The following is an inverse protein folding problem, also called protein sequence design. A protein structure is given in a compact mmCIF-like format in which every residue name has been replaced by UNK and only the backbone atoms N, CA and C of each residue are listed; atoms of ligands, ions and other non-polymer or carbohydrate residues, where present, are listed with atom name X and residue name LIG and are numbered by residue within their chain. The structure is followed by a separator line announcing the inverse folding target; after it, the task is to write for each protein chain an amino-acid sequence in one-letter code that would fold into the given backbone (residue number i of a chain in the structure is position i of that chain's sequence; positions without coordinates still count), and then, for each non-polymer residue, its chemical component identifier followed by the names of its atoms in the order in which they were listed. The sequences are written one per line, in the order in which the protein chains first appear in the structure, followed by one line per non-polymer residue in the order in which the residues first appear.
data_IF_962356194799
#
_entry.id   IF_962356194799
#
_cell.length_a   1.000
_cell.length_b   1.000
_cell.length_c   1.000
_cell.angle_alpha   90.00
_cell.angle_beta   90.00
_cell.angle_gamma   90.00
#
_symmetry.space_group_name_H-M   'P 1'
#
loop_
_entity.id
_entity.type
_entity.pdbx_description
1 polymer ?
#
# COMPACT_ATOMS: atom_id res chain seq x y z
N UNK A 1 61.81 0.41 -3.54
CA UNK A 1 62.35 -0.72 -2.72
C UNK A 1 60.87 -1.47 -3.24
N UNK A 2 61.42 -2.81 -3.93
CA UNK A 2 60.53 -3.38 -4.68
C UNK A 2 59.34 -4.89 -3.44
N UNK A 3 59.49 -4.58 -2.57
CA UNK A 3 59.17 -5.15 -1.48
C UNK A 3 57.21 -4.97 -1.32
N UNK A 4 57.55 -3.38 -1.23
CA UNK A 4 56.08 -2.92 -0.45
C UNK A 4 55.18 -3.50 -1.68
N UNK A 5 55.23 -3.04 -2.91
CA UNK A 5 54.27 -3.32 -4.11
C UNK A 5 53.92 -5.16 -4.29
N UNK A 6 54.39 -5.96 -3.94
CA UNK A 6 54.30 -7.15 -3.80
C UNK A 6 53.15 -7.34 -2.99
N UNK A 7 53.20 -6.49 -1.30
CA UNK A 7 52.39 -6.80 -0.87
C UNK A 7 50.81 -6.41 -1.05
N UNK A 8 51.22 -5.22 -1.32
CA UNK A 8 49.84 -4.20 -1.52
C UNK A 8 49.12 -5.25 -2.87
N UNK A 9 49.72 -6.04 -3.96
CA UNK A 9 48.94 -6.94 -4.60
C UNK A 9 48.49 -8.02 -4.73
N UNK A 10 48.99 -8.14 -3.40
CA UNK A 10 48.70 -9.91 -2.27
C UNK A 10 46.97 -9.41 -1.77
N UNK A 11 47.31 -8.18 -1.16
CA UNK A 11 46.13 -7.76 -0.07
C UNK A 11 44.75 -7.07 -1.37
N UNK A 12 45.15 -6.77 -2.17
CA UNK A 12 44.63 -6.17 -3.76
C UNK A 12 43.75 -7.92 -3.68
N UNK A 13 44.39 -8.82 -4.31
CA UNK A 13 43.55 -10.21 -4.79
C UNK A 13 42.82 -10.58 -3.65
N UNK A 14 43.35 -10.40 -2.23
CA UNK A 14 42.45 -11.17 -1.56
C UNK A 14 41.08 -10.39 -1.13
N UNK A 15 40.87 -8.92 -1.16
CA UNK A 15 40.12 -8.51 -1.07
C UNK A 15 38.70 -8.51 -2.30
N UNK A 16 39.67 -7.94 -3.53
CA UNK A 16 38.44 -8.84 -4.73
C UNK A 16 38.20 -10.36 -4.53
N UNK A 17 38.81 -11.32 -4.74
CA UNK A 17 38.59 -12.95 -4.09
C UNK A 17 37.56 -13.00 -2.85
N UNK A 18 37.30 -12.08 -1.57
CA UNK A 18 36.42 -11.90 -1.09
C UNK A 18 35.47 -11.27 -1.72
N UNK A 19 35.43 -10.19 -1.95
CA UNK A 19 34.26 -9.58 -2.95
C UNK A 19 33.38 -10.04 -3.52
N UNK A 20 33.83 -11.16 -3.76
CA UNK A 20 33.08 -12.14 -4.78
C UNK A 20 32.50 -12.92 -4.40
N UNK A 21 32.91 -13.60 -3.23
CA UNK A 21 32.43 -15.03 -2.41
C UNK A 21 30.99 -14.59 -1.60
N UNK A 22 31.24 -12.68 -1.22
CA UNK A 22 30.19 -12.09 -0.41
C UNK A 22 28.97 -11.99 -1.03
N UNK A 23 28.74 -11.45 -2.53
CA UNK A 23 28.09 -11.13 -3.66
C UNK A 23 27.02 -12.41 -3.73
N UNK A 24 27.28 -13.92 -3.41
CA UNK A 24 26.75 -15.10 -3.62
C UNK A 24 25.77 -15.32 -2.46
N UNK A 25 25.94 -14.63 -1.35
CA UNK A 25 24.71 -15.01 -0.60
C UNK A 25 23.65 -13.55 -0.23
N UNK A 26 23.99 -12.92 -1.03
CA UNK A 26 22.62 -12.01 -1.36
C UNK A 26 21.73 -12.46 -1.54
N UNK A 27 20.43 -12.47 -0.08
CA UNK A 27 19.20 -12.84 -0.39
C UNK A 27 18.57 -12.37 -1.76
N UNK A 28 18.17 -13.05 -2.79
CA UNK A 28 17.86 -12.53 -4.01
C UNK A 28 16.56 -11.21 -3.26
N UNK A 29 16.87 -9.98 -3.51
CA UNK A 29 16.07 -9.30 -3.34
C UNK A 29 14.54 -9.84 -3.63
N UNK A 30 13.43 -10.00 -2.90
CA UNK A 30 12.10 -10.61 -2.85
C UNK A 30 11.72 -9.02 -3.89
N UNK A 31 11.85 -9.65 -5.53
CA UNK A 31 11.40 -8.44 -6.15
C UNK A 31 9.78 -8.74 -6.02
N UNK A 32 9.09 -7.48 -5.13
CA UNK A 32 8.21 -7.11 -5.05
C UNK A 32 7.38 -7.22 -6.12
N UNK A 33 6.57 -8.90 -6.45
CA UNK A 33 6.71 -9.17 -8.14
C UNK A 33 4.69 -7.79 -8.35
N UNK A 34 5.38 -6.79 -8.80
CA UNK A 34 3.88 -6.05 -9.18
C UNK A 34 3.22 -7.27 -9.69
N UNK A 35 1.65 -6.88 -8.78
CA UNK A 35 0.29 -7.74 -9.47
C UNK A 35 -0.05 -6.86 -10.20
N UNK A 36 0.22 -7.08 -11.69
CA UNK A 36 -0.78 -6.35 -12.61
C UNK A 36 -2.03 -6.34 -12.73
N UNK A 37 -2.52 -6.51 -11.78
CA UNK A 37 -3.57 -5.93 -11.30
C UNK A 37 -4.01 -4.79 -10.39
N UNK A 38 -3.12 -4.45 -9.50
CA UNK A 38 -2.12 -3.59 -8.26
C UNK A 38 -2.38 -2.06 -9.39
N UNK A 39 -1.35 -2.37 -10.15
CA UNK A 39 -1.37 -1.53 -11.43
C UNK A 39 -2.13 -0.76 -11.76
N UNK A 40 -3.28 -1.62 -12.12
CA UNK A 40 -4.72 -0.92 -12.74
C UNK A 40 -5.13 -0.26 -11.68
N UNK A 41 -5.26 -0.45 -10.15
CA UNK A 41 -6.39 0.24 -9.31
C UNK A 41 -5.25 1.23 -9.08
N UNK A 42 -3.97 1.63 -9.07
CA UNK A 42 -3.33 2.72 -9.01
C UNK A 42 -3.53 3.85 -10.42
N UNK A 43 -3.90 3.48 -11.41
CA UNK A 43 -4.58 4.08 -12.97
C UNK A 43 -5.75 4.39 -12.41
N UNK A 44 -6.76 3.59 -11.68
CA UNK A 44 -8.20 4.05 -11.74
C UNK A 44 -8.07 4.86 -10.39
N UNK A 45 -7.23 5.19 -9.31
CA UNK A 45 -7.57 5.72 -8.11
C UNK A 45 -6.55 6.97 -8.01
N UNK A 46 -6.00 7.22 -8.90
CA UNK A 46 -4.42 7.76 -9.66
C UNK A 46 -4.23 8.25 -7.74
N UNK A 47 -3.53 7.28 -7.69
CA UNK A 47 -2.49 7.15 -5.69
C UNK A 47 -1.49 5.95 -6.29
N UNK A 48 -0.82 5.64 -4.94
CA UNK A 48 -0.20 4.84 -4.95
C UNK A 48 -0.84 3.47 -4.15
N UNK A 49 -0.47 2.16 -4.66
CA UNK A 49 -1.31 0.79 -3.93
C UNK A 49 -0.05 0.29 -3.58
N UNK A 50 -0.21 -0.12 -2.38
CA UNK A 50 0.69 -0.64 -1.29
C UNK A 50 0.42 -2.53 -1.80
N UNK A 51 1.01 -3.36 -1.97
CA UNK A 51 0.41 -5.01 -1.68
C UNK A 51 1.27 -5.30 -0.60
N UNK A 52 0.59 -5.80 0.28
CA UNK A 52 1.15 -6.81 1.57
C UNK A 52 0.46 -8.12 1.14
N UNK A 53 0.71 -9.35 0.90
CA UNK A 53 0.62 -10.86 1.52
C UNK A 53 -0.36 -10.76 0.42
N UNK A 54 -0.42 -10.15 -0.86
CA UNK A 54 -1.52 -10.65 -1.98
C UNK A 54 -2.58 -9.67 -2.14
N UNK A 55 -2.65 -8.62 -1.21
CA UNK A 55 -3.52 -7.68 -1.11
C UNK A 55 -3.35 -6.44 -1.66
N UNK A 56 -3.76 -5.87 -2.70
CA UNK A 56 -3.60 -4.76 -3.37
C UNK A 56 -4.76 -3.47 -2.24
N UNK A 57 -3.79 -2.56 -1.53
CA UNK A 57 -4.26 -1.43 -0.13
C UNK A 57 -4.35 -0.27 -1.06
N UNK A 58 -6.11 0.38 -1.14
CA UNK A 58 -5.58 1.75 -1.73
C UNK A 58 -5.79 2.93 -0.53
N UNK A 59 -5.59 3.26 -0.09
CA UNK A 59 -5.88 4.87 0.92
C UNK A 59 -5.97 6.13 0.33
N UNK A 60 -6.98 6.74 0.51
CA UNK A 60 -6.95 8.00 0.05
C UNK A 60 -7.30 8.94 1.35
N UNK A 61 -6.69 9.96 2.09
CA UNK A 61 -7.59 10.90 3.07
C UNK A 61 -8.26 12.09 2.39
N UNK A 62 -9.33 11.58 3.63
CA UNK A 62 -10.81 12.19 2.54
C UNK A 62 -10.82 14.12 3.41
N UNK A 63 -9.90 14.92 2.59
CA UNK A 63 -9.52 16.13 2.75
C UNK A 63 -10.55 16.85 3.16
N UNK A 64 -11.46 16.68 2.29
CA UNK A 64 -12.96 17.47 1.99
C UNK A 64 -13.61 18.00 3.52
N UNK A 65 -13.71 17.27 4.66
CA UNK A 65 -14.29 17.24 5.58
C UNK A 65 -13.32 17.69 6.70
N UNK A 66 -13.66 18.89 7.02
CA UNK A 66 -12.96 19.51 8.41
C UNK A 66 -13.22 19.33 9.84
N UNK A 67 -13.02 18.05 10.33
CA UNK A 67 -13.61 17.68 12.13
C UNK A 67 -13.51 18.60 12.81
N UNK A 68 -14.20 18.53 13.72
CA UNK A 68 -13.92 19.08 15.03
C UNK A 68 -14.59 18.28 16.40
N UNK A 69 -13.55 18.34 16.96
CA UNK A 69 -13.92 17.49 18.24
C UNK A 69 -13.74 18.60 19.74
N UNK A 70 -14.47 19.00 20.58
CA UNK A 70 -14.79 19.73 21.78
C UNK A 70 -14.25 21.14 21.18
N UNK A 71 -14.85 21.35 19.83
CA UNK A 71 -14.47 23.03 19.16
C UNK A 71 -12.73 22.94 18.79
N UNK A 72 -12.32 22.17 18.93
CA UNK A 72 -11.38 22.41 18.73
C UNK A 72 -10.79 21.27 17.14
N UNK A 73 -10.43 22.13 16.61
CA UNK A 73 -9.98 21.37 14.99
C UNK A 73 -9.15 20.12 14.77
N UNK A 74 -9.58 18.75 14.52
CA UNK A 74 -8.81 17.93 14.19
C UNK A 74 -8.39 17.60 12.64
N UNK A 75 -7.28 17.16 12.59
CA UNK A 75 -6.75 16.68 11.35
C UNK A 75 -7.86 15.54 10.73
N UNK A 76 -8.36 15.41 9.36
CA UNK A 76 -8.70 14.22 8.76
C UNK A 76 -8.11 12.91 8.83
N UNK A 77 -6.79 12.69 9.28
CA UNK A 77 -5.79 11.80 9.51
C UNK A 77 -5.99 11.21 10.68
N UNK A 78 -5.94 11.86 11.36
CA UNK A 78 -6.32 11.97 13.19
C UNK A 78 -7.83 11.25 13.50
N UNK A 79 -8.59 11.72 12.76
CA UNK A 79 -9.61 11.68 12.65
C UNK A 79 -10.20 9.49 11.68
N UNK A 80 -9.17 9.88 11.22
CA UNK A 80 -9.12 8.43 10.33
C UNK A 80 -10.72 8.37 9.08
N UNK A 81 -10.22 9.69 8.79
CA UNK A 81 -11.34 10.24 7.74
C UNK A 81 -10.57 9.98 6.23
N UNK A 82 -10.58 8.60 5.85
CA UNK A 82 -10.18 7.68 4.63
C UNK A 82 -10.82 7.20 4.07
N UNK A 83 -10.59 7.17 2.79
CA UNK A 83 -11.09 6.11 1.95
C UNK A 83 -9.68 4.81 1.65
N UNK A 84 -10.40 3.67 2.51
CA UNK A 84 -9.57 2.63 1.98
C UNK A 84 -10.09 1.73 1.59
N UNK A 85 -9.40 0.29 0.58
CA UNK A 85 -9.72 -0.45 0.18
C UNK A 85 -8.64 -1.57 -0.36
N UNK A 86 -9.18 -3.13 0.42
CA UNK A 86 -7.91 -3.48 0.26
C UNK A 86 -8.71 -4.76 -0.88
N UNK A 87 -8.50 -5.40 -1.68
CA UNK A 87 -8.38 -5.77 -3.36
C UNK A 87 -7.65 -7.36 -2.43
N UNK A 88 -8.58 -8.43 -2.52
CA UNK A 88 -7.56 -9.81 -2.57
C UNK A 88 -8.11 -10.86 -3.36
N UNK A 89 -7.82 -11.47 -4.13
CA UNK A 89 -8.62 -12.72 -5.15
C UNK A 89 -9.13 -13.94 -3.96
N UNK A 90 -9.99 -14.20 -3.61
CA UNK A 90 -10.81 -15.11 -3.46
C UNK A 90 -11.61 -16.32 -4.52
N UNK A 91 -11.22 -17.47 -4.39
CA UNK A 91 -12.22 -18.36 -5.20
C UNK A 91 -12.09 -18.24 -6.87
N UNK A 92 -11.13 -17.05 -7.42
CA UNK A 92 -11.36 -16.93 -8.81
C UNK A 92 -12.28 -15.68 -8.73
N UNK A 93 -12.84 -15.00 -7.76
CA UNK A 93 -13.68 -13.95 -7.64
C UNK A 93 -12.19 -12.80 -6.86
N UNK A 94 -13.19 -11.70 -6.69
CA UNK A 94 -12.47 -10.49 -6.12
C UNK A 94 -13.27 -10.30 -4.64
N UNK A 95 -12.41 -10.38 -3.32
CA UNK A 95 -13.39 -9.72 -2.14
C UNK A 95 -12.47 -8.27 -2.12
N UNK A 96 -13.10 -7.72 -1.71
CA UNK A 96 -13.05 -6.48 -1.27
C UNK A 96 -13.15 -5.94 0.42
N UNK A 97 -12.08 -5.37 1.05
CA UNK A 97 -12.93 -4.81 2.70
C UNK A 97 -12.56 -3.75 2.61
N UNK A 98 -13.22 -2.66 2.59
CA UNK A 98 -13.12 -0.68 2.30
C UNK A 98 -13.99 -0.48 3.87
N UNK A 99 -12.99 0.83 3.85
CA UNK A 99 -14.22 1.85 4.69
C UNK A 99 -14.07 3.20 3.96
N UNK A 100 -15.18 3.93 4.50
CA UNK A 100 -15.49 4.91 3.37
C UNK A 100 -15.86 6.25 4.24
N UNK A 101 -15.11 7.69 5.17
CA UNK A 101 -15.38 8.64 5.69
C UNK A 101 -16.38 9.32 4.67
N UNK A 102 -17.93 8.70 5.42
CA UNK A 102 -18.81 9.48 4.10
C UNK A 102 -19.93 10.67 5.43
N UNK A 103 -20.39 11.62 4.86
CA UNK A 103 -21.95 12.31 5.36
C UNK A 103 -22.86 11.45 5.22
N UNK A 104 -24.06 11.43 6.21
CA UNK A 104 -25.23 11.00 6.06
C UNK A 104 -26.19 10.76 4.91
N UNK A 105 -25.96 12.05 4.12
CA UNK A 105 -26.38 11.64 3.08
C UNK A 105 -25.57 11.08 2.01
N UNK A 106 -24.36 10.97 2.05
CA UNK A 106 -23.64 10.06 1.09
C UNK A 106 -24.13 9.17 1.02
N UNK A 107 -24.23 8.36 2.04
CA UNK A 107 -24.20 7.16 2.18
C UNK A 107 -25.11 5.97 0.95
N UNK A 108 -26.43 6.56 1.01
CA UNK A 108 -27.21 5.75 -0.16
C UNK A 108 -26.94 5.95 -1.21
N UNK A 109 -26.58 7.22 -1.54
CA UNK A 109 -26.02 7.41 -2.67
C UNK A 109 -25.13 6.70 -3.03
N UNK A 110 -24.16 6.77 -2.30
CA UNK A 110 -22.76 5.78 -2.84
C UNK A 110 -22.82 4.57 -2.66
N UNK A 111 -23.78 3.50 -1.86
CA UNK A 111 -24.66 2.19 -2.34
C UNK A 111 -24.41 2.37 -3.54
N UNK A 112 -25.92 3.37 -4.00
CA UNK A 112 -26.00 2.92 -5.18
C UNK A 112 -25.30 3.14 -6.16
N UNK A 113 -24.33 3.66 -6.40
CA UNK A 113 -22.92 3.97 -7.30
C UNK A 113 -22.45 2.59 -7.31
N UNK A 114 -21.90 1.97 -6.35
CA UNK A 114 -20.87 0.66 -5.75
C UNK A 114 -22.32 -0.74 -6.39
N UNK A 115 -23.49 -0.92 -6.33
CA UNK A 115 -24.40 -1.73 -6.67
C UNK A 115 -24.19 -1.44 -8.39
N UNK A 116 -24.62 -0.70 -8.89
CA UNK A 116 -24.60 -0.27 -10.14
C UNK A 116 -23.20 -0.53 -10.85
N UNK A 117 -21.70 -0.13 -9.72
CA UNK A 117 -20.58 -0.74 -10.15
C UNK A 117 -20.85 -2.37 -10.44
N UNK A 118 -22.25 -3.11 -10.13
CA UNK A 118 -21.96 -5.03 -10.00
C UNK A 118 -20.78 -5.13 -8.62
N UNK A 119 -20.67 -4.28 -7.78
CA UNK A 119 -20.19 -4.63 -6.54
C UNK A 119 -20.86 -4.98 -5.45
N UNK A 120 -21.00 -6.34 -4.88
CA UNK A 120 -22.06 -6.74 -4.05
C UNK A 120 -22.03 -6.16 -2.64
N UNK A 121 -22.59 -5.22 -2.00
CA UNK A 121 -22.73 -5.28 -1.00
C UNK A 121 -23.09 -5.99 0.42
N UNK A 122 -22.03 -6.39 1.13
CA UNK A 122 -22.51 -7.31 2.21
C UNK A 122 -23.33 -6.82 3.44
N UNK A 123 -22.60 -5.64 4.02
CA UNK A 123 -22.98 -5.22 5.18
C UNK A 123 -22.14 -3.81 4.89
N UNK A 124 -23.11 -2.94 6.59
CA UNK A 124 -22.91 -1.36 6.31
C UNK A 124 -22.62 -1.11 8.01
N UNK A 125 -21.01 -0.94 8.42
CA UNK A 125 -21.05 -0.55 9.52
C UNK A 125 -21.20 0.97 9.81
N UNK A 126 -20.62 1.89 10.68
CA UNK A 126 -20.95 3.18 11.05
C UNK A 126 -20.47 3.14 12.55
N UNK A 127 -19.56 4.36 12.88
CA UNK A 127 -18.89 4.39 13.98
C UNK A 127 -19.08 5.45 14.46
N UNK A 128 -20.14 6.34 14.26
CA UNK A 128 -20.58 7.59 14.30
C UNK A 128 -22.09 7.81 13.91
N UNK A 129 -22.96 7.53 14.42
CA UNK A 129 -24.57 7.93 14.54
C UNK A 129 -24.84 8.96 15.68
N UNK A 130 -25.62 10.15 15.29
CA UNK A 130 -25.87 10.67 16.16
C UNK A 130 -27.63 11.17 15.72
#
# INVERSE_FOLDING_TARGET
MPWLKKECLKIKRSIMATALVLALFLPAAVQAQGNANCDKLEKIFDTRVETEKGVCKVEIVRESIKPTHMGKKQSPETMELIFYFGFEKVDGQVAVMGELALLQEEVNPVLDVLRKGKLEVTAVHNHMLH
#
